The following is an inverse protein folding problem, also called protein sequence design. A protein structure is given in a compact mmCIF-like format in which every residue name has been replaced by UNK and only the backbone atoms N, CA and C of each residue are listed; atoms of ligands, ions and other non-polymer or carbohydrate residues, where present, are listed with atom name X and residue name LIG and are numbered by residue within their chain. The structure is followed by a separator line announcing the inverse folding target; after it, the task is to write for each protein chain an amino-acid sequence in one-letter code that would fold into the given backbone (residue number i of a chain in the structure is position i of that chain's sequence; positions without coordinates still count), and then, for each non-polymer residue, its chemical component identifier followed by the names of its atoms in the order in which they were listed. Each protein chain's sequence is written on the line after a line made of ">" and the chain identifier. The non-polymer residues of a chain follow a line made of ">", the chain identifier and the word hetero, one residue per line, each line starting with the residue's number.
data_IF_924419039814
#
_entry.id   IF_924419039814
#
_cell.length_a   1.000
_cell.length_b   1.000
_cell.length_c   1.000
_cell.angle_alpha   90.00
_cell.angle_beta   90.00
_cell.angle_gamma   90.00
#
_symmetry.space_group_name_H-M   'P 1'
#
loop_
_entity.id
_entity.type
_entity.pdbx_description
1 polymer ?
#
# COMPACT_ATOMS: atom_id res chain seq x y z
N UNK A 1 -5.92 11.20 3.25
CA UNK A 1 -4.90 10.41 2.41
C UNK A 1 -4.19 11.59 1.26
N UNK A 2 -5.20 11.41 -0.13
CA UNK A 2 -4.90 12.02 -1.08
C UNK A 2 -4.87 13.63 -0.65
N UNK A 3 -5.12 14.08 -0.21
CA UNK A 3 -5.34 15.65 0.05
C UNK A 3 -4.34 15.98 1.04
N UNK A 4 -4.08 14.87 2.24
CA UNK A 4 -2.44 15.27 3.25
C UNK A 4 -1.45 15.14 1.80
N UNK A 5 -1.68 14.07 0.99
CA UNK A 5 -0.30 14.42 -0.01
C UNK A 5 -0.21 15.48 -0.69
N UNK A 6 -1.35 15.48 -1.12
CA UNK A 6 -1.02 16.70 -2.06
C UNK A 6 -0.63 18.49 -1.07
N UNK A 7 -1.23 18.35 0.42
CA UNK A 7 -0.14 19.71 1.11
C UNK A 7 0.79 19.00 0.90
N UNK A 8 1.13 17.99 1.55
CA UNK A 8 3.16 18.46 1.42
C UNK A 8 3.66 18.40 0.74
N UNK A 9 3.04 18.03 -0.69
CA UNK A 9 3.82 18.16 -2.05
C UNK A 9 3.81 19.95 -2.26
N UNK A 10 2.61 20.67 -1.45
CA UNK A 10 2.69 22.50 -1.51
C UNK A 10 3.64 23.01 -0.66
N UNK A 11 3.41 22.32 0.40
CA UNK A 11 4.38 22.90 1.70
C UNK A 11 5.85 22.63 1.44
N UNK A 12 6.51 21.77 0.66
CA UNK A 12 7.58 21.38 0.62
C UNK A 12 7.89 21.79 -1.24
N UNK A 13 7.09 22.85 -1.55
CA UNK A 13 7.26 23.46 -3.31
C UNK A 13 7.75 22.29 -3.81
N UNK A 14 6.73 21.03 -4.26
CA UNK A 14 7.34 19.86 -4.95
C UNK A 14 6.23 20.19 -6.54
N UNK A 15 6.18 20.75 -7.38
CA UNK A 15 4.79 20.86 -8.06
C UNK A 15 4.61 20.02 -8.89
N UNK A 16 5.79 19.39 -9.14
CA UNK A 16 5.28 17.86 -10.08
C UNK A 16 6.36 16.68 -10.21
N UNK A 17 5.69 16.22 -9.06
CA UNK A 17 6.43 14.66 -8.40
C UNK A 17 6.31 13.72 -8.93
N UNK A 18 7.09 12.49 -9.82
CA UNK A 18 6.99 10.65 -9.35
C UNK A 18 6.42 10.40 -8.37
N UNK A 19 5.27 9.49 -7.91
CA UNK A 19 4.45 9.13 -7.01
C UNK A 19 4.57 7.84 -7.28
N UNK A 20 4.97 7.13 -6.12
CA UNK A 20 5.33 6.15 -6.01
C UNK A 20 4.22 5.75 -4.79
N UNK A 21 3.49 4.33 -4.47
CA UNK A 21 3.14 4.12 -3.30
C UNK A 21 2.48 2.25 -3.57
N UNK A 22 3.18 1.63 -2.28
CA UNK A 22 2.13 0.01 -2.11
C UNK A 22 1.25 0.27 -1.27
N UNK A 23 0.32 -0.95 -2.43
CA UNK A 23 -0.63 -1.61 -1.67
C UNK A 23 -1.74 -0.26 -1.25
N UNK A 24 -2.35 -0.09 -0.30
CA UNK A 24 -2.95 1.42 0.47
C UNK A 24 -2.13 2.43 -0.44
N UNK A 25 -0.91 2.66 -0.12
CA UNK A 25 -0.34 3.86 -0.64
C UNK A 25 -0.45 4.33 -1.88
N UNK A 26 -0.44 3.28 -2.71
CA UNK A 26 -0.92 2.73 -4.32
C UNK A 26 -2.00 3.70 -4.53
N UNK A 27 -3.15 2.70 -3.94
CA UNK A 27 -4.74 3.40 -3.94
C UNK A 27 -4.42 5.34 -3.78
N UNK A 28 -3.55 5.81 -2.79
CA UNK A 28 -3.39 7.50 -1.98
C UNK A 28 -2.69 7.82 -3.55
N UNK A 29 -1.57 7.13 -4.28
CA UNK A 29 -0.79 7.55 -5.48
C UNK A 29 -1.86 7.81 -6.77
N UNK A 30 -2.43 7.01 -6.94
CA UNK A 30 -3.57 6.33 -8.32
C UNK A 30 -4.83 7.43 -7.74
N UNK A 31 -5.50 8.11 -6.74
CA UNK A 31 -6.31 8.91 -6.30
C UNK A 31 -5.45 10.11 -6.79
N UNK A 32 -4.79 10.51 -6.32
CA UNK A 32 -3.78 11.89 -6.17
C UNK A 32 -3.72 12.37 -8.16
N UNK A 33 -3.35 11.00 -8.60
CA UNK A 33 -2.73 11.68 -10.29
C UNK A 33 -4.42 11.51 -10.94
N UNK A 34 -5.17 10.97 -10.62
CA UNK A 34 -6.73 11.43 -10.76
C UNK A 34 -7.74 12.76 -10.45
N UNK A 35 -6.94 13.51 -9.09
CA UNK A 35 -7.65 14.40 -8.85
C UNK A 35 -6.68 15.60 -8.94
N UNK A 36 -5.53 15.52 -8.80
CA UNK A 36 -4.49 16.64 -9.38
C UNK A 36 -3.59 15.80 -10.35
N UNK A 37 -3.70 15.61 -11.66
CA UNK A 37 -2.42 15.37 -12.55
C UNK A 37 -1.73 16.44 -12.80
N UNK A 38 -1.90 17.67 -12.72
CA UNK A 38 -0.97 18.63 -12.37
C UNK A 38 0.38 18.48 -11.60
N UNK A 39 -0.13 17.53 -10.67
CA UNK A 39 1.32 17.32 -9.39
C UNK A 39 2.19 16.05 -9.92
N UNK A 40 1.71 15.44 -10.81
CA UNK A 40 2.26 14.16 -10.97
C UNK A 40 3.11 13.82 -12.18
N UNK A 41 5.02 13.89 -12.32
CA UNK A 41 5.21 13.11 -13.39
C UNK A 41 5.28 12.28 -13.92
N UNK A 42 5.00 11.07 -13.39
CA UNK A 42 4.88 9.94 -13.31
C UNK A 42 3.94 9.59 -11.95
N UNK A 43 3.70 8.28 -12.37
CA UNK A 43 2.74 7.52 -11.27
C UNK A 43 3.14 5.88 -11.40
N UNK A 44 3.87 5.44 -10.25
CA UNK A 44 4.42 3.97 -10.11
C UNK A 44 3.22 3.16 -8.96
N UNK A 45 2.69 2.23 -9.20
CA UNK A 45 1.99 1.47 -8.39
C UNK A 45 2.46 0.06 -7.68
N UNK A 46 2.76 -0.40 -6.43
CA UNK A 46 3.51 -1.67 -6.36
C UNK A 46 2.62 -2.35 -5.71
N UNK A 47 2.26 -3.32 -6.51
CA UNK A 47 1.04 -4.49 -6.32
C UNK A 47 -0.50 -3.92 -5.73
N UNK A 48 -1.03 -3.24 -6.36
CA UNK A 48 -2.12 -2.62 -6.31
C UNK A 48 -2.93 -2.50 -7.63
N UNK A 49 -4.28 -2.19 -7.57
CA UNK A 49 -5.58 -1.90 -9.27
C UNK A 49 -6.39 -0.99 -8.34
N UNK A 50 -6.70 -0.32 -9.57
CA UNK A 50 -8.25 0.90 -8.93
C UNK A 50 -9.38 -0.08 -8.95
N UNK A 51 -9.29 -1.44 -8.44
CA UNK A 51 -10.89 -1.65 -8.05
C UNK A 51 -11.03 -1.98 -6.51
N UNK A 52 -12.60 -2.16 -6.42
CA UNK A 52 -12.70 -2.68 -5.16
C UNK A 52 -11.57 -4.07 -4.58
N UNK A 53 -11.07 -4.04 -3.62
CA UNK A 53 -10.18 -4.90 -3.00
C UNK A 53 -10.89 -5.49 -1.93
N UNK A 54 -11.27 -7.35 -2.09
CA UNK A 54 -11.79 -7.48 -0.16
C UNK A 54 -11.07 -7.66 0.86
N UNK A 55 -9.43 -6.59 0.60
CA UNK A 55 -8.32 -6.56 1.74
C UNK A 55 -9.02 -6.06 3.43
N UNK A 56 -11.14 -5.35 3.20
CA UNK A 56 -11.01 -4.87 4.51
C UNK A 56 -11.25 -5.98 5.39
N UNK A 57 -11.57 -7.25 5.31
CA UNK A 57 -12.20 -8.05 6.47
C UNK A 57 -10.76 -8.62 6.83
N UNK A 58 -9.87 -8.67 6.20
CA UNK A 58 -8.29 -9.04 6.59
C UNK A 58 -7.79 -8.21 7.48
N UNK A 59 -7.92 -7.01 7.09
CA UNK A 59 -7.52 -5.71 7.83
C UNK A 59 -7.97 -5.41 9.39
N UNK A 60 -9.48 -5.82 9.31
CA UNK A 60 -9.96 -5.76 10.38
C UNK A 60 -9.27 -6.75 11.73
N UNK A 61 -9.38 -7.88 11.05
CA UNK A 61 -8.80 -8.90 12.11
C UNK A 61 -7.53 -8.56 12.44
N UNK A 62 -6.79 -8.06 11.77
CA UNK A 62 -5.26 -7.51 11.94
C UNK A 62 -5.21 -6.45 13.31
N UNK A 63 -5.96 -5.83 13.08
CA UNK A 63 -6.32 -4.50 13.98
C UNK A 63 -6.69 -4.76 14.80
N UNK A 64 -7.83 -5.78 15.16
CA UNK A 64 -8.23 -7.08 16.53
C UNK A 64 -6.99 -7.44 16.97
N UNK A 65 -6.58 -8.19 16.12
CA UNK A 65 -5.18 -8.77 16.58
C UNK A 65 -4.22 -8.06 17.44
N UNK A 66 -3.54 -7.07 16.91
CA UNK A 66 -2.86 -6.10 17.64
C UNK A 66 -3.50 -5.11 18.73
N UNK A 67 -4.61 -5.08 19.07
CA UNK A 67 -5.10 -4.87 19.57
C UNK A 67 -5.08 -5.00 21.05
N UNK A 68 -5.46 -6.82 20.72
CA UNK A 68 -5.11 -8.22 21.79
C UNK A 68 -3.43 -8.41 21.95
N UNK A 69 -2.79 -7.87 21.28
CA UNK A 69 -1.58 -7.92 21.56
C UNK A 69 -1.36 -6.59 22.60
N UNK A 70 -1.89 -5.50 22.84
CA UNK A 70 -1.82 -4.47 23.22
C UNK A 70 -2.33 -4.50 25.06
N UNK A 71 -3.46 -5.32 24.78
CA UNK A 71 -4.39 -5.63 25.49
C UNK A 71 -3.66 -6.50 26.98
N UNK A 72 -3.18 -7.31 26.31
CA UNK A 72 -2.59 -8.54 26.84
C UNK A 72 -0.65 -8.26 27.35
N UNK A 73 -0.48 -6.91 27.68
CA UNK A 73 0.77 -6.74 27.82
C UNK A 73 1.77 -7.11 27.46
N UNK A 74 1.90 -7.75 26.88
CA UNK A 74 3.04 -8.70 26.06
C UNK A 74 4.18 -7.97 26.05
N UNK A 75 5.35 -8.61 26.58
CA UNK A 75 6.73 -8.42 26.50
C UNK A 75 7.48 -9.11 25.95
N UNK A 76 7.48 -10.14 25.12
CA UNK A 76 8.39 -11.17 23.83
C UNK A 76 7.72 -10.64 22.29
N UNK A 77 8.12 -10.28 21.38
CA UNK A 77 7.93 -10.94 20.16
C UNK A 77 7.46 -12.10 19.67
N UNK A 78 8.14 -13.11 20.40
CA UNK A 78 7.03 -14.46 20.05
C UNK A 78 5.91 -14.41 20.48
N UNK A 79 5.61 -13.72 21.52
CA UNK A 79 4.12 -13.62 21.89
C UNK A 79 3.06 -13.01 21.39
N UNK A 80 3.54 -12.26 20.55
CA UNK A 80 3.16 -11.17 19.78
C UNK A 80 2.99 -11.83 18.70
N UNK A 81 3.71 -12.04 18.03
CA UNK A 81 3.68 -13.30 16.81
C UNK A 81 2.41 -14.76 17.23
N UNK A 82 2.77 -15.03 18.31
CA UNK A 82 1.98 -16.37 18.94
C UNK A 82 0.21 -16.15 18.62
N UNK A 83 0.06 -14.62 18.58
CA UNK A 83 -1.42 -13.68 19.13
C UNK A 83 -1.96 -13.48 16.92
N UNK A 84 -0.74 -13.08 16.67
CA UNK A 84 -1.12 -12.80 15.09
C UNK A 84 -1.36 -13.77 14.56
N UNK A 85 -0.61 -15.18 14.59
CA UNK A 85 -0.83 -16.51 13.95
C UNK A 85 -1.90 -16.66 14.30
N UNK A 86 -3.06 -16.64 15.00
CA UNK A 86 -4.57 -16.55 15.04
C UNK A 86 -5.22 -16.32 13.79
N UNK A 87 -4.58 -15.15 13.05
CA UNK A 87 -5.44 -14.31 11.99
C UNK A 87 -4.46 -14.23 10.74
N UNK A 88 -3.22 -14.76 10.90
CA UNK A 88 -2.40 -14.57 9.72
C UNK A 88 -1.24 -15.69 9.52
N UNK A 89 -1.19 -16.86 8.69
CA UNK A 89 -0.41 -17.62 8.41
C UNK A 89 0.66 -17.35 7.58
N UNK A 90 1.05 -16.48 7.03
CA UNK A 90 2.34 -15.81 6.44
C UNK A 90 3.07 -15.28 7.33
N UNK A 91 4.27 -15.51 7.88
CA UNK A 91 5.10 -14.78 8.45
C UNK A 91 5.72 -13.69 8.42
N UNK A 92 6.03 -13.30 6.88
CA UNK A 92 6.11 -12.34 6.29
C UNK A 92 5.41 -11.01 6.88
N UNK A 93 3.62 -11.24 6.42
CA UNK A 93 3.03 -10.22 6.76
C UNK A 93 2.65 -10.36 8.31
N UNK A 94 2.82 -10.97 9.17
CA UNK A 94 2.89 -11.07 10.81
C UNK A 94 4.17 -9.96 11.11
N UNK A 95 5.16 -10.28 10.62
CA UNK A 95 6.27 -9.77 10.80
C UNK A 95 5.81 -7.83 10.44
N UNK A 96 5.62 -7.81 9.27
CA UNK A 96 5.35 -6.47 8.77
C UNK A 96 4.38 -5.83 9.93
N UNK A 97 3.51 -6.69 10.40
CA UNK A 97 2.14 -5.97 11.29
C UNK A 97 2.88 -5.63 12.44
N UNK A 98 3.82 -6.37 13.41
CA UNK A 98 4.68 -6.53 14.24
C UNK A 98 5.50 -4.88 14.48
N UNK A 99 5.80 -4.51 13.28
CA UNK A 99 6.84 -2.95 13.01
C UNK A 99 6.12 -1.94 13.40
N UNK A 100 4.41 -2.00 13.61
CA UNK A 100 3.71 -1.19 14.32
C UNK A 100 3.88 -1.32 15.74
N UNK A 101 4.59 -2.18 16.76
CA UNK A 101 4.49 -2.38 17.95
C UNK A 101 5.50 -2.30 18.31
N UNK A 102 5.74 -1.25 19.67
CA UNK A 102 7.48 -0.94 20.10
C UNK A 102 7.42 -0.86 21.69
N UNK A 103 7.85 -1.77 22.07
CA UNK A 103 8.07 -1.85 23.76
C UNK A 103 7.76 -0.10 24.45
N UNK A 104 7.41 -0.21 25.36
CA UNK A 104 7.47 0.92 25.98
C UNK A 104 8.50 1.11 26.92
N UNK A 105 8.85 1.82 28.06
CA UNK A 105 9.46 2.23 29.09
C UNK A 105 9.30 0.48 29.97
N UNK A 106 8.44 -0.08 29.93
CA UNK A 106 7.89 -1.19 31.02
C UNK A 106 8.37 -2.68 30.32
N UNK A 107 8.71 -1.84 28.53
CA UNK A 107 9.34 -2.92 28.31
C UNK A 107 8.43 -3.60 27.82
N UNK A 108 6.81 -3.26 27.73
CA UNK A 108 5.59 -3.93 27.28
C UNK A 108 5.38 -3.42 25.01
N UNK A 109 4.67 -4.32 24.51
CA UNK A 109 4.22 -3.73 23.73
C UNK A 109 2.88 -3.07 23.14
N UNK A 110 3.48 -1.91 22.73
CA UNK A 110 2.05 -0.32 22.78
C UNK A 110 2.17 -0.49 20.80
N UNK A 111 1.23 -0.08 20.45
CA UNK A 111 0.82 0.62 19.22
C UNK A 111 1.57 1.86 18.73
N UNK A 112 2.09 1.69 17.81
CA UNK A 112 3.03 2.96 17.45
C UNK A 112 1.68 3.95 16.72
N UNK A 113 0.59 3.61 16.14
CA UNK A 113 -0.20 3.80 15.76
C UNK A 113 -1.79 4.10 16.63
N UNK A 114 -3.01 4.76 15.82
CA UNK A 114 -4.12 4.51 16.55
C UNK A 114 -4.62 3.71 16.00
N UNK A 115 -4.97 2.60 16.51
CA UNK A 115 -5.41 1.41 15.85
C UNK A 115 -6.79 1.65 15.82
N UNK A 116 -7.31 2.35 16.61
CA UNK A 116 -9.19 2.37 16.70
C UNK A 116 -9.70 3.27 15.67
N UNK A 117 -8.94 4.41 15.50
CA UNK A 117 -9.31 5.41 14.07
C UNK A 117 -8.72 4.20 13.00
N UNK A 118 -7.50 3.89 13.11
CA UNK A 118 -7.13 2.50 11.69
C UNK A 118 -8.39 2.52 11.12
N UNK A 119 -8.90 1.31 11.95
CA UNK A 119 -10.14 -0.11 12.40
C UNK A 119 -11.16 0.47 11.53
N UNK A 120 -11.57 2.13 11.91
CA UNK A 120 -12.57 2.44 11.36
C UNK A 120 -12.51 3.48 10.48
N UNK A 121 -11.19 3.50 9.68
CA UNK A 121 -10.99 4.36 8.67
C UNK A 121 -10.58 3.69 7.57
N UNK A 122 -10.25 2.42 7.27
CA UNK A 122 -10.35 1.57 6.61
C UNK A 122 -10.91 1.25 5.27
N UNK A 123 -11.90 1.30 5.77
CA UNK A 123 -13.27 0.86 4.75
C UNK A 123 -13.15 2.02 3.69
N UNK A 124 -13.27 3.38 4.52
CA UNK A 124 -12.96 4.34 3.10
C UNK A 124 -12.00 4.52 2.18
N UNK A 125 -10.68 4.38 2.98
CA UNK A 125 -9.50 3.85 2.10
C UNK A 125 -9.22 2.63 1.24
N UNK A 126 -9.49 1.79 1.41
CA UNK A 126 -10.03 0.56 0.30
C UNK A 126 -10.84 0.33 -0.47
N UNK A 127 -12.23 1.46 -0.49
CA UNK A 127 -13.04 1.55 -1.36
C UNK A 127 -12.55 2.26 -2.49
N UNK A 128 -12.66 1.71 -3.72
CA UNK A 128 -12.99 2.11 -5.37
C UNK A 128 -14.05 2.97 -5.61
N UNK A 129 -14.42 4.33 -5.41
CA UNK A 129 -16.06 4.36 -6.23
C UNK A 129 -14.97 5.87 -7.04
N UNK A 130 -14.03 5.53 -7.80
CA UNK A 130 -14.01 7.12 -8.27
C UNK A 130 -14.62 6.62 -10.06
N UNK A 131 -15.36 7.62 -11.08
CA UNK A 131 -16.07 7.20 -11.99
C UNK A 131 -15.27 8.77 -13.27
N UNK A 132 -15.39 8.54 -13.96
CA UNK A 132 -15.35 9.52 -15.16
C UNK A 132 -13.71 10.21 -14.93
N UNK A 133 -12.89 9.73 -14.43
CA UNK A 133 -11.41 10.13 -14.67
C UNK A 133 -10.53 8.98 -15.01
N UNK A 134 -9.76 10.22 -15.67
CA UNK A 134 -8.68 9.53 -16.50
C UNK A 134 -7.04 10.43 -15.86
N UNK A 135 -6.06 9.14 -15.83
CA UNK A 135 -4.99 9.80 -15.55
C UNK A 135 -4.00 9.54 -16.83
N UNK A 136 -3.53 10.71 -18.03
CA UNK A 136 -2.80 10.06 -19.12
C UNK A 136 -1.60 10.34 -19.23
N UNK A 137 -1.18 10.56 -17.95
CA UNK A 137 0.64 10.50 -17.54
C UNK A 137 1.28 8.93 -17.47
N UNK A 138 2.28 8.84 -17.87
CA UNK A 138 3.03 7.30 -17.65
C UNK A 138 3.02 7.02 -16.38
N UNK A 139 2.47 6.04 -16.76
CA UNK A 139 1.87 4.64 -15.36
C UNK A 139 2.57 3.21 -15.16
N UNK A 140 3.83 3.18 -14.18
CA UNK A 140 3.77 1.94 -13.73
C UNK A 140 3.04 0.99 -12.94
N UNK A 141 2.63 -0.10 -13.63
CA UNK A 141 2.19 -0.97 -11.97
C UNK A 141 3.75 -2.00 -12.59
N UNK A 142 3.60 -2.50 -10.86
CA UNK A 142 4.51 -3.65 -10.61
C UNK A 142 3.64 -4.56 -10.01
N UNK A 143 3.63 -5.69 -10.15
CA UNK A 143 2.80 -6.89 -9.37
C UNK A 143 3.71 -8.07 -9.20
N UNK A 144 3.26 -8.40 -8.13
CA UNK A 144 3.46 -9.78 -7.84
C UNK A 144 2.70 -11.21 -8.29
N UNK A 145 3.22 -12.08 -9.40
CA UNK A 145 2.96 -13.52 -9.66
C UNK A 145 1.99 -14.11 -8.57
N UNK A 146 2.69 -14.38 -7.82
CA UNK A 146 2.20 -15.25 -6.48
C UNK A 146 0.79 -14.25 -5.68
N UNK A 147 1.10 -12.64 -5.88
CA UNK A 147 0.10 -11.94 -4.96
C UNK A 147 -1.62 -12.07 -5.86
N UNK A 148 -2.69 -11.93 -4.70
CA UNK A 148 -3.47 -11.85 -5.38
C UNK A 148 -4.73 -10.90 -6.18
N UNK A 149 -4.00 -9.09 -5.90
CA UNK A 149 -3.69 -7.83 -6.59
C UNK A 149 -4.08 -7.91 -7.49
N UNK A 150 -3.12 -8.07 -8.65
CA UNK A 150 -2.93 -7.51 -10.00
C UNK A 150 -3.50 -8.76 -11.10
N UNK A 151 -4.34 -8.63 -11.22
CA UNK A 151 -4.87 -10.28 -12.16
C UNK A 151 -5.57 -9.10 -13.38
N UNK A 152 -5.65 -10.65 -14.67
CA UNK A 152 -6.19 -10.25 -15.71
C UNK A 152 -7.26 -9.78 -15.69
N UNK A 153 -8.70 -9.69 -14.38
CA UNK A 153 -9.97 -8.95 -14.45
C UNK A 153 -9.51 -7.94 -14.06
N UNK A 154 -8.55 -7.20 -13.71
CA UNK A 154 -8.42 -5.46 -13.09
C UNK A 154 -7.71 -4.89 -14.56
N UNK A 155 -7.81 -5.71 -15.58
CA UNK A 155 -6.29 -4.94 -16.65
C UNK A 155 -7.73 -3.88 -17.28
N UNK A 156 -8.92 -4.20 -17.14
CA UNK A 156 -10.12 -3.34 -17.64
C UNK A 156 -9.92 -1.95 -17.29
N UNK A 157 -10.02 -2.17 -16.24
CA UNK A 157 -10.28 -1.14 -15.11
C UNK A 157 -8.24 -0.04 -14.95
N UNK A 158 -7.68 -0.85 -14.86
CA UNK A 158 -6.45 -0.35 -14.87
C UNK A 158 -6.05 0.70 -16.44
N UNK A 159 -7.13 -0.33 -16.99
CA UNK A 159 -6.76 1.01 -18.72
C UNK A 159 -7.81 2.26 -18.63
N UNK A 160 -8.96 1.73 -17.92
CA UNK A 160 -9.79 2.83 -18.38
C UNK A 160 -9.57 3.93 -17.32
N UNK A 161 -8.64 4.14 -16.29
CA UNK A 161 -8.05 4.78 -15.69
C UNK A 161 -6.80 4.97 -15.84
N UNK A 162 -6.23 4.55 -16.46
CA UNK A 162 -4.34 4.57 -16.71
C UNK A 162 -4.51 4.16 -18.28
N UNK A 163 -4.54 5.03 -19.06
CA UNK A 163 -4.80 4.27 -20.30
C UNK A 163 -2.69 4.25 -21.25
N UNK A 164 -2.37 5.03 -20.37
CA UNK A 164 -0.53 4.97 -21.00
C UNK A 164 0.23 4.04 -19.57
N UNK A 165 -0.64 2.97 -19.05
CA UNK A 165 0.15 1.67 -18.38
C UNK A 165 1.33 1.14 -18.80
N UNK A 166 2.15 0.71 -18.25
CA UNK A 166 2.91 -0.51 -18.64
C UNK A 166 3.05 -1.52 -17.05
N UNK A 167 2.80 -2.63 -17.52
CA UNK A 167 2.56 -3.40 -16.49
C UNK A 167 3.94 -4.97 -16.25
N UNK A 168 4.41 -4.68 -15.03
CA UNK A 168 5.34 -5.56 -15.04
C UNK A 168 5.18 -6.60 -13.78
N UNK A 169 5.44 -7.72 -14.08
CA UNK A 169 5.23 -8.64 -12.76
C UNK A 169 6.26 -9.57 -12.53
N UNK A 170 6.55 -9.81 -11.31
CA UNK A 170 7.27 -10.14 -10.88
C UNK A 170 7.47 -11.80 -10.25
N UNK A 171 7.98 -12.73 -9.39
CA UNK A 171 7.82 -13.99 -9.16
C UNK A 171 7.59 -13.82 -7.46
N UNK A 172 6.72 -13.03 -6.87
CA UNK A 172 6.91 -12.54 -5.52
C UNK A 172 5.60 -12.43 -4.94
N UNK A 173 4.99 -12.45 -3.76
CA UNK A 173 4.23 -12.26 -3.34
C UNK A 173 3.26 -10.80 -3.45
N UNK A 174 3.12 -10.29 -2.18
CA UNK A 174 1.99 -9.19 -2.00
C UNK A 174 3.39 -7.85 -1.88
N UNK A 175 4.51 -8.27 -1.62
CA UNK A 175 6.07 -7.51 -0.86
C UNK A 175 6.90 -7.51 -1.88
N UNK A 176 6.71 -7.01 -3.51
CA UNK A 176 7.27 -6.85 -4.45
C UNK A 176 8.55 -6.67 -4.30
N UNK A 177 8.53 -5.46 -3.21
CA UNK A 177 9.80 -4.33 -3.08
C UNK A 177 10.88 -5.10 -2.24
N UNK A 178 10.29 -6.04 -1.31
CA UNK A 178 11.01 -6.05 -0.24
C UNK A 178 11.51 -7.99 -0.50
N UNK A 179 10.48 -8.34 -1.52
CA UNK A 179 10.82 -10.17 -1.75
C UNK A 179 12.27 -10.06 -2.90
N UNK A 180 12.10 -8.65 -4.13
CA UNK A 180 12.74 -9.12 -5.15
C UNK A 180 13.27 -7.72 -5.64
N UNK A 181 13.90 -6.60 -4.47
CA UNK A 181 14.72 -5.40 -4.15
C UNK A 181 15.12 -4.96 -5.39
N UNK A 182 15.91 -5.62 -6.06
CA UNK A 182 16.54 -5.41 -7.14
C UNK A 182 16.35 -5.27 -8.44
N UNK A 183 15.86 -6.04 -8.37
CA UNK A 183 14.80 -6.24 -9.81
C UNK A 183 13.39 -5.21 -9.71
N UNK A 184 12.79 -5.43 -8.50
CA UNK A 184 11.84 -4.04 -8.34
C UNK A 184 12.49 -2.93 -8.35
N UNK A 185 13.75 -2.59 -7.61
CA UNK A 185 14.50 -1.00 -8.24
C UNK A 185 15.54 -0.78 -9.49
N UNK A 186 15.53 -2.11 -10.39
CA UNK A 186 15.44 -1.61 -11.62
C UNK A 186 14.51 -0.77 -12.54
N UNK A 187 13.63 -1.81 -12.46
CA UNK A 187 12.11 -1.51 -13.17
C UNK A 187 11.55 -0.01 -12.65
N UNK A 188 12.11 0.16 -11.76
CA UNK A 188 11.88 1.69 -11.31
C UNK A 188 13.02 2.61 -11.79
N UNK A 189 13.85 2.19 -11.53
CA UNK A 189 14.96 3.42 -12.27
C UNK A 189 14.80 3.18 -13.70
N UNK A 190 14.46 2.43 -14.78
CA UNK A 190 14.05 2.38 -16.11
C UNK A 190 12.90 2.81 -16.51
N UNK A 191 11.91 2.58 -15.57
CA UNK A 191 10.85 3.93 -16.21
C UNK A 191 10.97 5.76 -15.71
N UNK A 192 11.95 5.45 -14.59
CA UNK A 192 11.63 7.13 -14.58
C UNK A 192 12.41 7.57 -15.28
N UNK A 193 13.88 6.99 -15.56
CA UNK A 193 14.97 7.93 -16.98
C UNK A 193 14.13 7.88 -17.89
N UNK A 194 13.45 6.52 -18.44
CA UNK A 194 12.74 6.77 -19.89
C UNK A 194 11.86 7.50 -20.17
N UNK A 195 11.35 8.03 -19.16
CA UNK A 195 10.16 8.95 -19.01
C UNK A 195 10.36 10.65 -18.58
N UNK A 196 11.71 10.78 -18.33
CA UNK A 196 12.10 12.02 -17.54
C UNK A 196 12.01 12.97 -18.96
#
# INVERSE_FOLDING_TARGET
>A
MSADLVRFLGDHNMPKSVLMGHSMGGKVVMHTALDRPDLVAQLIVDDMVPTQVKLAHDFAQYVTALQSVEQRELKSQKEADAVLQQVEKDVGVRQFLLTNMKKDSSGVYRSRIPLELLGNSLRGVMDWNVKGKRFEGPTLFIGGEKSPYVKPEAYGEMKAYFPNYELEMLDTGHWVHAEMPREFMQLVEDFVNWHS
#
